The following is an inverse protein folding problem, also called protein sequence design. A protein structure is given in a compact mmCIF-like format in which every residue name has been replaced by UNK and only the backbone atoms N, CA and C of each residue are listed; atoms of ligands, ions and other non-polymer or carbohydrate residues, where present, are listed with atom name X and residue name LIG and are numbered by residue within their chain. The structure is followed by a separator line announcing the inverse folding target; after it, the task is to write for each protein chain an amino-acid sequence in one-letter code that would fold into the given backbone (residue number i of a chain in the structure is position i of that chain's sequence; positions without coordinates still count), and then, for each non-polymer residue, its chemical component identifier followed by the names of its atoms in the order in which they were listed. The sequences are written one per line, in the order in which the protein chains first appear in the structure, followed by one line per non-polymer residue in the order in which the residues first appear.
data_IF_521124834789
#
_entry.id   IF_521124834789
#
_cell.length_a   1.000
_cell.length_b   1.000
_cell.length_c   1.000
_cell.angle_alpha   90.00
_cell.angle_beta   90.00
_cell.angle_gamma   90.00
#
_symmetry.space_group_name_H-M   'P 1'
#
loop_
_entity.id
_entity.type
_entity.pdbx_description
1 polymer ?
#
# COMPACT_ATOMS: atom_id res chain seq x y z
N UNK A 1 -9.96 -3.22 -12.10
CA UNK A 1 -8.94 -3.83 -13.18
C UNK A 1 -7.10 -2.75 -12.71
N UNK A 2 -6.31 -3.17 -12.74
CA UNK A 2 -5.05 -2.50 -12.36
C UNK A 2 -4.75 -1.78 -13.92
N UNK A 3 -4.27 -0.29 -13.43
CA UNK A 3 -3.68 0.15 -14.84
C UNK A 3 -1.91 0.05 -14.33
N UNK A 4 -0.73 -0.07 -14.98
CA UNK A 4 0.49 0.12 -14.75
C UNK A 4 1.01 1.34 -14.80
N UNK A 5 1.41 2.79 -14.00
CA UNK A 5 1.53 3.97 -14.39
C UNK A 5 3.62 3.56 -14.64
N UNK A 6 4.11 2.99 -14.05
CA UNK A 6 5.42 2.74 -14.51
C UNK A 6 5.42 1.54 -14.00
N UNK A 7 7.07 1.18 -14.83
CA UNK A 7 7.82 0.10 -14.53
C UNK A 7 9.75 0.08 -14.69
N UNK A 8 10.35 -0.36 -13.80
CA UNK A 8 11.26 -0.08 -13.91
C UNK A 8 12.27 -1.51 -13.26
N UNK A 9 13.29 -2.04 -13.84
CA UNK A 9 14.07 -2.96 -13.75
C UNK A 9 14.86 -2.13 -12.47
N UNK A 10 15.30 -2.76 -11.49
CA UNK A 10 16.22 -2.76 -10.18
C UNK A 10 16.37 -4.25 -9.61
N UNK A 11 18.01 -4.16 -9.44
CA UNK A 11 18.42 -5.01 -8.10
C UNK A 11 17.76 -6.70 -8.60
N UNK A 12 17.68 -7.00 -9.90
CA UNK A 12 17.13 -8.51 -10.01
C UNK A 12 15.76 -8.85 -9.84
N UNK A 13 15.25 -7.40 -9.91
CA UNK A 13 13.80 -7.74 -10.24
C UNK A 13 13.18 -6.59 -10.77
N UNK A 14 11.46 -6.40 -10.77
CA UNK A 14 10.39 -5.11 -11.43
C UNK A 14 10.32 -4.15 -10.29
N UNK A 15 10.22 -3.38 -10.00
CA UNK A 15 9.63 -1.85 -9.25
C UNK A 15 8.14 -1.73 -10.34
N UNK A 16 7.38 -1.61 -10.02
CA UNK A 16 6.40 -1.00 -10.28
C UNK A 16 5.52 -0.21 -9.64
N UNK A 17 4.65 0.95 -10.26
CA UNK A 17 4.02 1.49 -9.69
C UNK A 17 2.56 1.80 -10.59
N UNK A 18 1.28 1.53 -9.50
CA UNK A 18 0.05 0.81 -10.10
C UNK A 18 -1.09 1.52 -9.91
N UNK A 19 -2.35 1.88 -10.52
CA UNK A 19 -3.17 2.37 -10.09
C UNK A 19 -4.67 1.46 -9.97
N UNK A 20 -5.81 1.50 -9.46
CA UNK A 20 -7.13 0.92 -9.46
C UNK A 20 -8.28 1.63 -9.16
N UNK A 21 -9.39 1.89 -9.66
CA UNK A 21 -10.39 2.51 -8.65
C UNK A 21 -10.81 1.42 -7.84
N UNK A 22 -10.58 1.93 -6.65
CA UNK A 22 -10.68 1.48 -5.16
C UNK A 22 -12.30 1.16 -4.77
N UNK A 23 -13.10 0.33 -5.16
CA UNK A 23 -14.22 0.13 -4.21
C UNK A 23 -14.37 0.20 -2.44
N UNK A 24 -13.12 0.05 -1.74
CA UNK A 24 -13.03 0.45 -0.45
C UNK A 24 -13.32 1.77 -0.26
N UNK A 25 -12.24 2.69 -1.05
CA UNK A 25 -12.27 4.32 -0.58
C UNK A 25 -13.46 5.25 -2.23
N UNK A 26 -13.58 4.56 -2.68
CA UNK A 26 -14.49 5.00 -4.33
C UNK A 26 -13.69 6.17 -4.68
N UNK A 27 -12.15 5.99 -4.88
CA UNK A 27 -11.35 6.88 -5.46
C UNK A 27 -9.85 5.89 -6.19
N UNK A 28 -9.24 6.70 -7.44
CA UNK A 28 -8.45 6.39 -7.70
C UNK A 28 -6.93 6.05 -6.07
N UNK A 29 -7.12 4.79 -6.33
CA UNK A 29 -5.67 4.68 -5.25
C UNK A 29 -4.18 3.81 -6.00
N UNK A 30 -3.39 4.46 -5.77
CA UNK A 30 -2.17 4.31 -6.14
C UNK A 30 -1.34 3.53 -4.93
N UNK A 31 -0.61 2.44 -5.75
CA UNK A 31 0.54 1.81 -4.97
C UNK A 31 1.47 0.90 -5.53
N UNK A 32 2.59 0.75 -4.95
CA UNK A 32 4.13 0.41 -5.46
C UNK A 32 4.26 -1.30 -5.33
N UNK A 33 4.53 -1.94 -6.09
CA UNK A 33 4.90 -3.16 -5.88
C UNK A 33 6.75 -3.56 -6.47
N UNK A 34 7.34 -4.32 -5.91
CA UNK A 34 8.40 -4.68 -6.14
C UNK A 34 8.78 -6.31 -6.49
N UNK A 35 8.56 -6.88 -7.26
CA UNK A 35 8.96 -8.31 -7.60
C UNK A 35 10.45 -8.27 -8.15
N UNK A 36 10.90 -9.34 -7.18
CA UNK A 36 11.65 -10.28 -7.65
C UNK A 36 11.72 -10.80 -8.73
N UNK A 37 13.23 -11.64 -9.96
CA UNK A 37 13.37 -12.22 -10.32
C UNK A 37 12.57 -14.02 -9.81
N UNK A 38 12.23 -14.28 -10.58
CA UNK A 38 11.65 -15.67 -9.63
C UNK A 38 11.46 -16.61 -10.92
N UNK A 39 11.45 -17.93 -10.83
CA UNK A 39 10.81 -19.10 -11.85
C UNK A 39 10.13 -19.30 -12.24
N UNK A 40 9.61 -19.40 -13.33
CA UNK A 40 8.40 -19.72 -13.60
C UNK A 40 6.78 -20.55 -12.86
N UNK A 41 6.40 -19.56 -12.82
CA UNK A 41 5.06 -20.51 -11.75
C UNK A 41 5.19 -20.04 -10.33
N UNK A 42 6.06 -19.71 -9.60
CA UNK A 42 6.70 -19.81 -8.19
C UNK A 42 5.70 -18.93 -7.75
N UNK A 43 5.37 -18.51 -6.36
CA UNK A 43 4.90 -17.86 -5.47
C UNK A 43 5.94 -17.26 -4.25
N UNK A 44 5.76 -16.22 -4.12
CA UNK A 44 6.78 -15.84 -3.53
C UNK A 44 5.75 -14.43 -1.94
N UNK A 45 6.53 -15.25 -0.93
CA UNK A 45 6.05 -14.38 0.10
C UNK A 45 6.30 -12.50 -0.22
N UNK A 46 5.51 -12.14 0.80
CA UNK A 46 4.67 -10.71 0.74
C UNK A 46 5.37 -9.91 1.85
N UNK A 47 5.72 -8.68 1.95
CA UNK A 47 5.93 -7.87 2.58
C UNK A 47 5.18 -6.82 2.06
N UNK A 48 3.95 -6.29 3.27
CA UNK A 48 3.16 -5.12 3.39
C UNK A 48 4.25 -3.91 3.86
N UNK A 49 4.15 -2.71 3.45
CA UNK A 49 5.02 -1.78 3.98
C UNK A 49 4.20 -0.29 4.21
N UNK A 50 3.42 0.23 5.36
CA UNK A 50 3.09 1.34 4.94
C UNK A 50 4.28 2.53 5.84
N UNK A 51 3.13 3.33 5.45
CA UNK A 51 4.50 4.64 5.07
C UNK A 51 3.51 5.64 6.51
N UNK A 52 4.54 6.06 7.35
CA UNK A 52 4.30 7.68 7.80
C UNK A 52 3.30 8.56 7.75
N UNK A 53 2.67 9.38 8.29
CA UNK A 53 1.84 10.96 8.41
C UNK A 53 2.53 11.25 6.48
N UNK A 54 1.65 12.15 5.62
CA UNK A 54 1.91 12.98 5.05
C UNK A 54 2.21 12.11 3.91
N UNK A 55 3.16 10.86 3.97
CA UNK A 55 3.72 10.08 2.91
C UNK A 55 2.62 9.39 1.85
N UNK A 56 3.12 9.25 0.67
CA UNK A 56 2.76 8.77 -0.34
C UNK A 56 3.20 6.78 -0.41
N UNK A 57 2.72 6.38 -1.36
CA UNK A 57 3.61 4.78 -1.88
C UNK A 57 4.59 5.25 -2.67
N UNK A 58 4.91 6.61 -2.68
CA UNK A 58 6.96 7.15 -3.52
C UNK A 58 7.44 7.02 -2.71
N UNK A 59 7.21 7.68 -1.44
CA UNK A 59 8.27 8.52 -0.42
C UNK A 59 9.34 6.54 -0.15
N UNK A 60 8.55 5.69 0.24
CA UNK A 60 9.85 4.65 0.42
C UNK A 60 10.13 3.52 -1.12
N UNK A 61 9.28 3.86 -1.92
CA UNK A 61 9.85 3.61 -3.38
C UNK A 61 11.20 4.06 -3.93
N UNK A 62 11.07 5.52 -3.74
CA UNK A 62 12.10 6.59 -4.05
C UNK A 62 13.58 6.31 -3.07
N UNK A 63 13.23 6.26 -1.89
CA UNK A 63 14.11 6.53 -1.36
C UNK A 63 14.47 5.51 0.26
N UNK A 64 13.70 4.04 -0.28
CA UNK A 64 14.13 3.12 1.05
C UNK A 64 14.67 2.00 0.29
N UNK A 65 16.04 1.42 0.66
CA UNK A 65 16.79 0.73 0.25
C UNK A 65 17.06 -0.74 0.28
N UNK A 66 15.28 -1.41 0.12
CA UNK A 66 14.89 -2.46 0.00
C UNK A 66 14.69 -3.32 -1.20
N UNK A 67 15.22 -2.53 -2.12
CA UNK A 67 15.11 -3.75 -3.32
C UNK A 67 16.15 -4.93 -3.47
N UNK A 68 17.12 -4.43 -2.88
CA UNK A 68 18.01 -5.55 -2.94
C UNK A 68 17.87 -7.13 -2.01
N UNK A 69 17.56 -6.60 -1.05
CA UNK A 69 17.46 -7.40 0.33
C UNK A 69 15.71 -8.06 0.20
N UNK A 70 15.13 -7.64 -0.84
CA UNK A 70 13.75 -8.38 -1.22
C UNK A 70 14.64 -9.23 -2.64
N UNK A 71 14.76 -9.03 -3.75
CA UNK A 71 15.58 -9.59 -4.45
C UNK A 71 16.26 -10.80 -3.98
N UNK A 72 17.43 -10.74 -2.74
CA UNK A 72 17.84 -11.75 -2.42
C UNK A 72 17.14 -12.87 -1.45
N UNK A 73 16.20 -12.06 -0.37
CA UNK A 73 15.26 -12.96 -0.19
C UNK A 73 14.34 -13.83 -0.70
N UNK A 74 13.72 -13.05 -1.89
CA UNK A 74 13.01 -13.90 -2.79
C UNK A 74 11.70 -13.31 -2.56
N UNK A 75 11.37 -11.78 -1.98
CA UNK A 75 10.22 -11.05 -1.12
C UNK A 75 9.63 -10.46 -2.16
N UNK A 76 8.00 -9.76 -2.70
CA UNK A 76 7.33 -9.47 -2.85
C UNK A 76 7.77 -8.39 -1.80
N UNK A 77 7.28 -7.16 -2.50
CA UNK A 77 7.50 -5.47 -0.97
C UNK A 77 6.05 -4.89 -1.94
N UNK A 78 5.44 -4.45 -1.27
CA UNK A 78 4.01 -3.78 -1.74
C UNK A 78 3.54 -2.96 -0.48
N UNK A 79 4.00 -1.17 -0.98
CA UNK A 79 3.31 0.05 -0.65
C UNK A 79 2.35 0.74 -1.18
N UNK A 80 1.41 1.11 -0.52
CA UNK A 80 0.17 1.58 -0.77
C UNK A 80 0.10 2.87 -0.34
N UNK A 81 -0.70 4.01 -0.96
CA UNK A 81 -0.66 5.48 -0.50
C UNK A 81 -1.42 5.17 0.96
N UNK A 82 -0.92 6.48 1.58
CA UNK A 82 -1.29 6.49 3.16
C UNK A 82 -2.99 6.92 3.15
N UNK A 83 -3.58 7.22 2.22
CA UNK A 83 -5.19 8.02 2.06
C UNK A 83 -5.51 8.05 1.33
N UNK A 84 -6.64 8.26 0.99
CA UNK A 84 -7.97 8.07 -0.44
C UNK A 84 -7.09 9.62 -0.70
N UNK A 85 -7.29 10.08 -2.02
CA UNK A 85 -6.84 10.97 -2.51
C UNK A 85 -7.68 11.72 -3.91
N UNK A 86 -8.47 12.65 -4.16
CA UNK A 86 -8.39 13.31 -5.46
C UNK A 86 -10.06 14.39 -5.31
N UNK A 87 -10.87 14.20 -6.61
CA UNK A 87 -12.19 14.93 -6.15
C UNK A 87 -12.63 14.77 -5.40
N UNK A 88 -13.40 15.79 -4.70
CA UNK A 88 -14.09 15.44 -3.44
C UNK A 88 -13.61 14.06 -2.26
N UNK A 89 -12.64 13.99 -2.45
CA UNK A 89 -12.14 13.70 -0.71
C UNK A 89 -12.10 14.95 0.50
N UNK A 90 -12.48 14.63 1.26
CA UNK A 90 -12.42 15.67 1.97
C UNK A 90 -10.72 15.89 3.01
N UNK A 91 -10.61 16.44 3.40
CA UNK A 91 -9.36 17.53 3.50
C UNK A 91 -9.93 18.13 5.36
N UNK A 92 -8.25 18.30 6.00
CA UNK A 92 -8.84 19.58 7.06
C UNK A 92 -8.85 20.89 6.27
N UNK A 93 -9.74 21.51 6.42
CA UNK A 93 -9.46 23.20 6.05
C UNK A 93 -8.83 23.88 6.97
N UNK A 94 -8.15 23.65 7.87
CA UNK A 94 -6.93 24.43 8.41
C UNK A 94 -5.56 23.38 8.00
N UNK A 95 -5.39 22.52 7.33
CA UNK A 95 -4.29 22.19 6.71
C UNK A 95 -3.65 21.74 7.93
N UNK A 96 -3.98 20.72 8.93
CA UNK A 96 -3.23 20.20 9.84
C UNK A 96 -2.54 18.53 8.88
N UNK A 97 -1.36 18.59 9.39
CA UNK A 97 0.00 17.40 9.03
C UNK A 97 -0.81 16.09 9.42
N UNK A 98 -1.46 16.02 10.27
CA UNK A 98 -1.76 14.77 11.13
C UNK A 98 -3.24 14.76 11.36
N UNK A 99 -4.58 15.26 10.03
CA UNK A 99 -5.72 15.30 9.96
C UNK A 99 -5.95 15.12 8.72
N UNK A 100 -6.71 14.61 7.51
CA UNK A 100 -7.17 14.69 6.34
C UNK A 100 -6.15 13.93 5.55
N UNK A 101 -5.88 14.13 4.19
CA UNK A 101 -4.94 14.09 3.24
C UNK A 101 -3.54 13.61 3.82
N UNK A 102 -3.21 12.34 3.75
CA UNK A 102 -1.72 11.58 4.11
C UNK A 102 -1.84 11.38 5.52
N UNK A 103 -2.81 11.32 6.55
CA UNK A 103 -3.37 10.95 7.31
C UNK A 103 -4.59 9.62 7.47
N UNK A 104 -4.48 8.77 7.42
CA UNK A 104 -5.64 7.68 7.15
C UNK A 104 -5.33 6.67 8.05
N UNK A 105 -4.81 6.71 9.39
CA UNK A 105 -4.44 5.89 10.11
C UNK A 105 -4.45 4.26 10.31
N UNK A 106 -4.91 4.35 8.79
CA UNK A 106 -5.35 2.61 8.45
C UNK A 106 -6.31 2.50 9.35
N UNK A 107 -7.25 3.04 9.34
CA UNK A 107 -8.62 2.87 9.96
C UNK A 107 -9.75 3.22 9.01
N UNK A 108 -10.92 3.01 9.61
CA UNK A 108 -12.43 3.47 8.42
C UNK A 108 -12.83 4.32 9.27
N UNK A 109 -12.87 5.43 8.72
CA UNK A 109 -13.46 6.77 9.07
C UNK A 109 -15.30 6.41 9.27
N UNK A 110 -15.52 6.61 10.56
CA UNK A 110 -17.50 6.51 10.95
C UNK A 110 -18.31 8.12 10.85
N UNK A 111 -17.06 9.48 10.60
CA UNK A 111 -18.15 10.30 11.03
C UNK A 111 -17.84 10.71 9.39
N UNK A 112 -18.91 12.01 8.58
CA UNK A 112 -18.74 12.41 7.46
C UNK A 112 -17.89 13.83 8.29
N UNK A 113 -17.36 14.47 7.04
CA UNK A 113 -17.69 14.42 5.49
C UNK A 113 -16.01 13.07 5.51
N UNK A 114 -15.57 12.31 6.28
CA UNK A 114 -14.38 11.67 5.84
C UNK A 114 -15.15 10.05 5.77
N UNK A 115 -16.11 9.96 6.32
CA UNK A 115 -16.50 8.47 6.01
C UNK A 115 -16.70 7.91 4.90
N UNK A 116 -16.98 8.48 4.06
CA UNK A 116 -17.26 7.88 2.30
C UNK A 116 -16.24 7.37 2.00
N UNK A 117 -14.97 8.09 2.27
CA UNK A 117 -13.44 7.85 1.46
C UNK A 117 -12.48 6.86 2.64
N UNK A 118 -12.40 7.76 3.40
CA UNK A 118 -11.49 7.41 4.64
C UNK A 118 -11.76 6.20 5.00
N UNK A 119 -11.59 4.93 4.07
CA UNK A 119 -11.27 3.55 4.61
C UNK A 119 -10.36 2.47 4.34
N UNK A 120 -9.42 3.44 4.74
CA UNK A 120 -7.71 2.77 4.52
C UNK A 120 -7.96 0.86 5.14
N UNK A 121 -8.54 0.81 6.66
CA UNK A 121 -9.04 -0.57 7.00
C UNK A 121 -9.45 -1.47 6.44
N UNK A 122 -10.38 -1.08 5.69
CA UNK A 122 -11.10 -2.53 4.51
C UNK A 122 -9.97 -2.29 3.07
N UNK A 123 -9.32 -1.02 2.63
CA UNK A 123 -8.19 -1.01 1.87
C UNK A 123 -7.18 -2.14 2.16
N UNK A 124 -6.37 -1.91 3.40
CA UNK A 124 -5.25 -2.48 3.29
C UNK A 124 -6.10 -4.24 3.95
N UNK A 125 -6.55 -4.44 5.02
CA UNK A 125 -6.91 -6.00 5.02
C UNK A 125 -7.67 -7.01 4.12
N UNK A 126 -8.40 -5.98 3.05
CA UNK A 126 -9.46 -6.84 2.17
C UNK A 126 -8.75 -6.74 0.75
N UNK A 127 -9.24 -4.84 -0.03
CA UNK A 127 -9.00 -5.40 -1.21
C UNK A 127 -7.86 -5.08 -1.89
N UNK A 128 -6.98 -4.45 -1.38
CA UNK A 128 -5.14 -4.88 -1.80
C UNK A 128 -4.83 -5.90 -1.68
N UNK A 129 -5.35 -6.99 -0.68
CA UNK A 129 -4.56 -8.11 -0.84
C UNK A 129 -5.33 -8.95 -1.94
N UNK A 130 -6.78 -9.09 -2.43
CA UNK A 130 -7.33 -9.31 -3.37
C UNK A 130 -6.61 -9.49 -4.72
N UNK A 131 -6.41 -7.73 -4.82
CA UNK A 131 -5.95 -7.31 -6.34
C UNK A 131 -4.31 -8.19 -6.31
N UNK A 132 -3.88 -7.82 -5.12
CA UNK A 132 -1.99 -8.70 -5.77
C UNK A 132 -2.34 -9.90 -5.48
N UNK A 133 -3.10 -10.62 -4.65
CA UNK A 133 -3.28 -12.19 -5.06
C UNK A 133 -3.61 -12.59 -6.78
N UNK A 134 -4.31 -11.70 -6.94
CA UNK A 134 -5.00 -12.04 -8.63
C UNK A 134 -3.99 -11.74 -9.39
N UNK A 135 -2.71 -10.39 -9.45
CA UNK A 135 -2.14 -9.85 -10.27
C UNK A 135 -0.61 -9.99 -10.52
N UNK A 136 -0.43 -10.61 -9.33
CA UNK A 136 1.28 -10.74 -8.94
C UNK A 136 1.37 -12.03 -8.62
N UNK A 137 2.84 -12.65 -8.57
CA UNK A 137 3.16 -14.27 -8.48
C UNK A 137 2.90 -14.22 -6.71
N UNK A 138 2.40 -14.13 -6.08
CA UNK A 138 1.99 -13.46 -4.73
C UNK A 138 1.69 -15.23 -3.91
N UNK A 139 2.59 -15.19 -2.98
CA UNK A 139 1.75 -16.59 -1.84
C UNK A 139 0.67 -15.55 -0.40
N UNK A 140 0.35 -15.89 -1.25
CA UNK A 140 -1.39 -15.21 0.25
C UNK A 140 -0.74 -15.33 1.71
N UNK A 141 -0.46 -17.03 1.38
CA UNK A 141 -0.18 -18.03 3.16
C UNK A 141 1.01 -17.59 3.33
N UNK A 142 1.42 -16.74 2.61
CA UNK A 142 3.08 -16.23 3.52
C UNK A 142 3.32 -14.31 3.21
N UNK A 143 2.34 -14.12 4.66
CA UNK A 143 2.76 -12.68 4.58
C UNK A 143 2.99 -12.12 5.73
N UNK A 144 3.98 -10.68 5.88
CA UNK A 144 4.54 -10.11 6.89
C UNK A 144 4.07 -8.79 6.53
N UNK A 145 4.12 -7.85 7.58
CA UNK A 145 3.25 -6.53 7.68
C UNK A 145 4.43 -5.46 8.81
N UNK A 146 4.95 -4.33 7.84
CA UNK A 146 5.43 -3.54 8.73
C UNK A 146 5.49 -1.83 8.31
N UNK A 147 6.00 -1.28 9.21
CA UNK A 147 5.58 0.13 8.81
C UNK A 147 6.63 0.88 9.59
N UNK A 148 6.44 2.48 9.40
CA UNK A 148 7.05 4.05 9.68
C UNK A 148 5.83 4.87 10.43
N UNK A 149 6.20 5.00 11.60
CA UNK A 149 5.35 5.99 12.31
C UNK A 149 4.23 5.89 12.37
N UNK A 150 2.79 6.35 11.75
CA UNK A 150 1.82 6.66 11.54
C UNK A 150 1.29 4.74 10.96
N UNK A 151 2.63 4.20 10.31
CA UNK A 151 2.37 3.15 9.19
C UNK A 151 3.01 2.00 10.54
N UNK A 152 3.92 1.80 11.37
CA UNK A 152 4.48 1.25 12.17
C UNK A 152 3.02 1.10 13.33
N UNK A 153 2.08 1.82 13.78
CA UNK A 153 1.31 1.94 14.54
C UNK A 153 -0.25 0.57 13.55
N UNK A 154 -0.36 1.85 12.13
CA UNK A 154 -1.19 0.59 11.60
C UNK A 154 -1.02 -1.05 11.12
N UNK A 155 0.32 -0.94 11.04
CA UNK A 155 1.02 -2.42 10.66
C UNK A 155 0.68 -3.33 12.21
N UNK A 156 1.15 -2.66 13.68
CA UNK A 156 0.89 -3.34 14.92
C UNK A 156 -0.80 -3.58 15.30
N UNK A 157 -1.90 -2.36 14.58
CA UNK A 157 -3.16 -2.82 15.02
C UNK A 157 -3.45 -3.72 13.85
N UNK A 158 -3.19 -4.15 12.46
CA UNK A 158 -3.74 -4.80 11.36
C UNK A 158 -3.24 -6.30 12.01
N UNK A 159 -1.87 -6.33 12.25
CA UNK A 159 -1.78 -7.64 12.67
C UNK A 159 -1.89 -8.52 13.56
N UNK A 160 -2.12 -7.70 14.75
CA UNK A 160 -2.61 -8.18 15.82
C UNK A 160 -4.27 -8.01 16.18
N UNK A 161 -5.26 -7.51 14.96
CA UNK A 161 -6.33 -8.61 14.50
C UNK A 161 -6.91 -9.21 13.75
N UNK A 162 -6.27 -9.52 13.06
CA UNK A 162 -5.80 -10.76 12.01
C UNK A 162 -4.48 -11.97 12.03
#
# INVERSE_FOLDING_TARGET
MIETVSTTRSHGGTQGVYQHASTSTGTQMTFSVFVPDHAPGAKLPIVWYLSGLTCTHANVTEKGEFRAACAELGLIFVAPDTSPRGEGVADDPEGAYDFGLGAGFYVNATQAPFAPHYRMQDYIEQELPALIGAHFPADMARQAIMGHSMGGHGALTIALRN
#
